data_IF_264306379360
#
_entry.id   IF_264306379360
#
_cell.length_a   1.000
_cell.length_b   1.000
_cell.length_c   1.000
_cell.angle_alpha   90.00
_cell.angle_beta   90.00
_cell.angle_gamma   90.00
#
_symmetry.space_group_name_H-M   'P 1'
#
loop_
_entity.id
_entity.type
_entity.pdbx_description
1 polymer ?
#
# COMPACT_ATOMS: atom_id res chain seq x y z
N UNK A 1 -11.40 -77.47 -23.21
CA UNK A 1 -10.85 -78.02 -24.44
C UNK A 1 -9.94 -76.68 -25.12
N UNK A 2 -8.75 -76.08 -24.24
CA UNK A 2 -7.71 -76.39 -24.81
C UNK A 2 -7.20 -76.28 -26.19
N UNK A 3 -6.39 -75.33 -26.00
CA UNK A 3 -4.61 -75.48 -26.83
C UNK A 3 -3.95 -73.83 -27.20
N UNK A 4 -3.58 -73.35 -26.21
CA UNK A 4 -3.02 -72.88 -25.72
C UNK A 4 -1.26 -73.35 -25.70
N UNK A 5 -0.79 -73.58 -27.16
CA UNK A 5 0.74 -74.30 -27.01
C UNK A 5 1.05 -73.90 -28.89
N UNK A 6 1.86 -73.54 -28.88
CA UNK A 6 3.06 -73.29 -30.16
C UNK A 6 3.12 -72.27 -31.29
N UNK A 7 3.19 -71.13 -29.85
CA UNK A 7 4.09 -70.28 -30.94
C UNK A 7 5.44 -69.53 -30.24
N UNK A 8 6.41 -70.50 -29.68
CA UNK A 8 7.39 -71.00 -29.19
C UNK A 8 8.68 -71.19 -29.76
N UNK A 9 9.06 -71.47 -30.88
CA UNK A 9 9.88 -71.88 -31.54
C UNK A 9 10.21 -71.47 -32.87
N UNK A 10 11.04 -69.79 -33.03
CA UNK A 10 10.85 -69.28 -34.61
C UNK A 10 11.95 -68.25 -34.35
N UNK A 11 12.30 -67.52 -33.60
CA UNK A 11 14.06 -66.91 -33.49
C UNK A 11 14.71 -67.34 -32.17
N UNK A 12 15.29 -68.40 -32.85
CA UNK A 12 16.35 -68.69 -31.98
C UNK A 12 17.65 -69.68 -32.83
N UNK A 13 17.48 -69.28 -33.91
CA UNK A 13 18.46 -69.74 -34.92
C UNK A 13 18.85 -68.60 -35.90
N UNK A 14 19.17 -67.38 -35.81
CA UNK A 14 19.96 -66.30 -36.09
C UNK A 14 20.77 -65.36 -35.02
N UNK A 15 21.26 -65.89 -33.80
CA UNK A 15 22.16 -64.81 -33.18
C UNK A 15 23.20 -66.06 -32.85
N UNK A 16 23.78 -66.96 -33.47
CA UNK A 16 25.29 -67.60 -33.24
C UNK A 16 25.96 -67.50 -34.55
N UNK A 17 27.08 -67.01 -34.34
CA UNK A 17 28.20 -66.16 -35.14
C UNK A 17 27.56 -64.88 -35.65
N UNK A 18 28.38 -63.82 -34.54
CA UNK A 18 28.26 -62.65 -34.21
C UNK A 18 29.98 -62.63 -33.83
N UNK A 19 31.63 -62.14 -34.54
CA UNK A 19 32.26 -62.44 -33.66
C UNK A 19 32.83 -61.39 -33.00
N UNK A 20 33.65 -61.67 -32.04
CA UNK A 20 34.12 -61.29 -30.60
C UNK A 20 34.12 -59.44 -30.50
N UNK A 21 34.43 -59.65 -31.88
CA UNK A 21 34.92 -57.79 -31.99
C UNK A 21 33.70 -56.72 -31.97
N UNK A 22 32.44 -57.25 -32.29
CA UNK A 22 31.47 -56.13 -32.32
C UNK A 22 30.44 -56.37 -31.02
N UNK A 23 30.47 -57.26 -30.34
CA UNK A 23 30.06 -57.09 -28.78
C UNK A 23 30.36 -56.54 -27.72
N UNK A 24 32.28 -56.82 -28.11
CA UNK A 24 32.64 -55.51 -26.98
C UNK A 24 33.02 -53.78 -27.67
N UNK A 25 32.17 -53.71 -29.19
CA UNK A 25 31.70 -52.43 -29.58
C UNK A 25 30.56 -51.76 -28.99
N UNK A 26 29.48 -52.73 -28.93
CA UNK A 26 28.34 -52.24 -28.69
C UNK A 26 28.57 -51.98 -26.95
N UNK A 27 29.33 -52.82 -26.01
CA UNK A 27 29.20 -52.71 -24.67
C UNK A 27 30.48 -51.04 -24.08
N UNK A 28 31.12 -51.12 -25.02
CA UNK A 28 31.85 -49.85 -25.09
C UNK A 28 30.57 -48.34 -25.45
N UNK A 29 29.80 -48.54 -25.45
CA UNK A 29 28.65 -47.39 -25.73
C UNK A 29 27.04 -47.37 -24.79
N UNK A 30 27.24 -48.18 -24.11
CA UNK A 30 26.27 -48.56 -22.37
C UNK A 30 27.41 -46.77 -22.10
N UNK A 31 26.76 -45.49 -22.05
CA UNK A 31 27.20 -44.21 -21.93
C UNK A 31 27.88 -44.37 -20.19
N UNK A 32 29.38 -44.42 -20.59
CA UNK A 32 30.35 -43.94 -19.34
C UNK A 32 29.54 -42.73 -18.97
N UNK A 33 28.33 -42.67 -18.24
CA UNK A 33 28.27 -41.74 -17.17
C UNK A 33 29.81 -41.35 -16.71
N UNK A 34 30.98 -40.75 -17.59
CA UNK A 34 32.04 -39.88 -16.39
C UNK A 34 31.62 -39.01 -15.51
N UNK A 35 31.49 -39.56 -14.48
CA UNK A 35 31.71 -39.38 -13.31
C UNK A 35 32.61 -38.27 -13.32
N UNK A 36 32.51 -36.93 -13.71
CA UNK A 36 33.76 -35.94 -13.55
C UNK A 36 33.91 -35.96 -12.12
N UNK A 37 35.11 -36.66 -12.34
CA UNK A 37 36.23 -36.88 -10.73
C UNK A 37 37.13 -35.12 -10.61
N UNK A 38 36.26 -34.79 -10.50
CA UNK A 38 36.93 -33.50 -9.92
C UNK A 38 37.30 -33.05 -8.58
N UNK A 39 36.38 -33.94 -7.69
CA UNK A 39 36.80 -34.38 -6.65
C UNK A 39 38.40 -35.13 -6.89
N UNK A 40 39.48 -34.24 -5.71
CA UNK A 40 40.61 -34.95 -5.67
C UNK A 40 40.28 -36.50 -4.46
N UNK A 41 40.61 -37.43 -4.60
CA UNK A 41 40.57 -38.61 -3.93
C UNK A 41 41.18 -38.69 -2.20
N UNK A 42 42.12 -37.91 -2.20
CA UNK A 42 43.02 -37.47 -0.98
C UNK A 42 41.60 -36.98 0.26
N UNK A 43 41.52 -38.44 1.34
CA UNK A 43 41.17 -37.94 2.44
C UNK A 43 41.51 -36.55 3.41
N UNK A 44 42.71 -35.93 3.11
CA UNK A 44 42.93 -34.86 3.88
C UNK A 44 42.04 -33.88 3.04
N UNK A 45 41.44 -33.87 1.76
CA UNK A 45 40.41 -32.70 1.41
C UNK A 45 39.61 -32.97 1.74
N UNK A 46 38.65 -33.93 2.50
CA UNK A 46 37.29 -34.11 2.73
C UNK A 46 36.66 -32.94 3.77
N UNK A 47 37.27 -32.50 4.25
CA UNK A 47 36.63 -31.21 4.85
C UNK A 47 36.69 -30.27 3.97
N UNK A 48 37.36 -29.94 3.42
CA UNK A 48 37.75 -28.65 2.33
C UNK A 48 36.11 -28.85 1.62
N UNK A 49 36.37 -30.13 0.62
CA UNK A 49 35.26 -30.16 -0.18
C UNK A 49 33.87 -30.63 0.85
N UNK A 50 33.08 -30.86 2.00
CA UNK A 50 32.27 -30.15 2.76
C UNK A 50 32.11 -28.70 2.94
N UNK A 51 33.22 -27.88 3.26
CA UNK A 51 33.03 -26.54 3.38
C UNK A 51 33.11 -25.98 2.13
N UNK A 52 33.23 -26.39 1.03
CA UNK A 52 32.70 -26.04 -0.25
C UNK A 52 30.80 -25.20 -0.82
N UNK A 53 30.34 -26.09 0.34
CA UNK A 53 28.78 -26.03 0.12
C UNK A 53 28.85 -25.47 1.59
N UNK A 54 28.12 -24.35 1.38
CA UNK A 54 27.68 -23.76 2.26
C UNK A 54 25.95 -23.99 1.88
N UNK A 55 25.62 -24.39 3.36
CA UNK A 55 23.78 -24.36 3.24
C UNK A 55 23.83 -22.71 3.36
N UNK A 56 23.24 -22.00 2.38
CA UNK A 56 22.32 -20.91 3.03
C UNK A 56 21.24 -21.24 2.96
N UNK A 57 20.50 -20.35 4.13
CA UNK A 57 18.90 -20.59 3.97
C UNK A 57 18.31 -19.42 3.74
N UNK A 58 17.58 -19.42 2.37
CA UNK A 58 16.95 -18.31 1.33
C UNK A 58 16.04 -17.56 2.24
N UNK A 59 16.25 -16.12 2.18
CA UNK A 59 14.99 -15.80 3.23
C UNK A 59 13.24 -16.15 2.33
N UNK A 60 12.28 -16.38 2.78
CA UNK A 60 11.05 -16.89 2.38
C UNK A 60 10.84 -15.56 1.58
N UNK A 61 10.16 -15.87 -0.12
CA UNK A 61 10.12 -14.37 -0.64
C UNK A 61 8.23 -14.07 -1.02
N UNK A 62 7.70 -15.07 -0.13
CA UNK A 62 5.98 -15.03 -0.27
C UNK A 62 5.49 -14.32 0.90
N UNK A 63 6.16 -13.98 1.99
CA UNK A 63 5.64 -13.45 3.19
C UNK A 63 5.68 -11.63 2.65
N UNK A 64 4.22 -11.16 2.89
CA UNK A 64 4.70 -9.62 2.77
C UNK A 64 5.41 -9.36 4.21
N UNK A 65 6.18 -7.94 4.28
CA UNK A 65 6.32 -7.36 5.58
C UNK A 65 5.22 -6.43 6.56
N UNK A 66 3.74 -6.28 5.67
CA UNK A 66 2.81 -5.96 6.38
C UNK A 66 1.81 -7.14 7.25
N UNK A 67 2.59 -8.23 7.09
CA UNK A 67 1.81 -9.65 7.51
C UNK A 67 2.21 -10.12 8.86
N UNK A 68 3.24 -9.34 8.83
CA UNK A 68 4.60 -9.96 10.32
C UNK A 68 4.27 -9.47 11.58
N UNK A 69 4.05 -9.63 12.54
CA UNK A 69 4.00 -8.84 13.67
C UNK A 69 5.19 -8.26 14.07
N UNK A 70 5.52 -7.24 14.65
CA UNK A 70 6.85 -6.00 15.37
C UNK A 70 7.96 -7.04 15.78
N UNK A 71 7.27 -8.53 16.59
CA UNK A 71 8.36 -9.32 17.26
C UNK A 71 8.67 -10.45 16.32
N UNK A 72 7.84 -10.58 15.18
CA UNK A 72 8.76 -11.79 13.95
C UNK A 72 9.35 -10.93 13.33
N UNK A 73 9.04 -9.42 13.07
CA UNK A 73 10.44 -8.61 12.40
C UNK A 73 11.48 -8.40 12.93
N UNK A 74 11.53 -8.66 14.37
CA UNK A 74 12.69 -8.63 14.91
C UNK A 74 13.41 -9.52 15.26
N UNK A 75 12.45 -10.91 15.08
CA UNK A 75 13.22 -12.22 14.84
C UNK A 75 13.89 -12.46 13.83
N UNK A 76 13.22 -12.35 12.58
CA UNK A 76 14.48 -11.89 10.81
C UNK A 76 15.06 -11.66 11.01
N UNK A 77 14.98 -10.31 11.56
CA UNK A 77 15.89 -9.36 11.51
C UNK A 77 17.64 -9.70 11.92
N UNK A 78 16.96 -10.22 13.21
CA UNK A 78 18.27 -11.38 14.24
C UNK A 78 18.67 -12.43 13.12
N UNK A 79 17.67 -13.20 12.70
CA UNK A 79 18.03 -14.30 12.23
C UNK A 79 18.78 -14.36 11.31
N UNK A 80 18.51 -13.22 10.22
CA UNK A 80 19.41 -12.65 9.33
C UNK A 80 20.55 -11.81 9.71
N UNK A 81 20.67 -11.31 10.95
CA UNK A 81 21.69 -10.50 11.44
C UNK A 81 21.70 -9.09 11.17
N UNK A 82 20.56 -8.41 10.62
CA UNK A 82 20.90 -7.46 10.31
C UNK A 82 20.16 -6.45 11.78
N UNK A 83 21.45 -5.65 12.20
CA UNK A 83 20.60 -4.94 13.31
C UNK A 83 19.61 -3.72 12.43
N UNK A 84 18.24 -3.17 13.52
CA UNK A 84 17.96 -2.25 12.62
C UNK A 84 18.64 -0.56 12.98
N UNK A 85 18.88 -0.01 11.59
CA UNK A 85 19.50 0.93 11.85
C UNK A 85 19.19 2.24 12.38
N UNK A 86 20.07 2.53 13.53
CA UNK A 86 19.80 3.91 14.29
C UNK A 86 19.54 4.87 12.95
N UNK A 87 18.47 5.61 13.50
CA UNK A 87 18.25 6.79 12.39
C UNK A 87 19.17 7.85 13.18
N UNK A 88 20.42 8.30 12.70
CA UNK A 88 21.20 9.22 12.50
C UNK A 88 20.64 10.29 11.67
N UNK A 89 19.68 10.84 12.03
CA UNK A 89 18.76 12.20 10.91
C UNK A 89 19.55 12.95 10.96
N UNK A 90 20.51 13.26 10.50
CA UNK A 90 21.55 15.08 10.55
C UNK A 90 20.39 16.02 9.76
N UNK A 91 19.92 15.43 8.51
CA UNK A 91 19.06 16.45 7.27
C UNK A 91 17.68 15.73 8.05
N UNK A 92 16.34 16.03 7.92
CA UNK A 92 15.35 16.26 8.08
C UNK A 92 14.55 16.07 6.60
N UNK A 93 13.60 14.95 6.88
CA UNK A 93 12.85 14.91 5.51
C UNK A 93 12.04 15.97 5.14
N UNK A 94 12.50 16.56 4.45
CA UNK A 94 11.39 17.81 3.59
C UNK A 94 10.11 17.39 3.16
N UNK A 95 8.99 17.35 3.85
CA UNK A 95 7.59 16.59 3.24
C UNK A 95 7.40 18.01 2.72
N UNK A 96 6.48 17.91 1.29
CA UNK A 96 6.15 18.74 0.62
C UNK A 96 4.32 18.84 0.31
N UNK A 97 4.11 17.61 0.81
CA UNK A 97 2.64 17.46 0.76
C UNK A 97 2.00 16.81 1.70
N UNK A 98 0.74 16.77 2.55
CA UNK A 98 0.50 15.89 4.12
C UNK A 98 0.35 14.45 3.22
N UNK A 99 0.31 13.48 4.00
CA UNK A 99 -0.25 11.67 3.82
C UNK A 99 -1.70 11.78 3.57
N UNK A 100 -2.85 12.71 3.78
CA UNK A 100 -4.13 12.80 3.42
C UNK A 100 -4.75 14.18 3.71
N UNK A 101 -6.10 13.26 3.37
CA UNK A 101 -6.91 14.56 3.50
C UNK A 101 -8.20 15.47 4.96
N UNK A 102 -7.50 16.32 5.92
CA UNK A 102 -7.88 16.69 6.67
C UNK A 102 -9.18 17.01 6.99
N UNK A 103 -10.06 16.17 7.83
CA UNK A 103 -11.67 16.31 8.26
C UNK A 103 -12.08 16.58 6.54
N UNK A 104 -12.64 15.01 5.92
CA UNK A 104 -13.13 15.07 4.75
C UNK A 104 -14.38 15.81 4.49
N UNK A 105 -14.98 16.96 3.52
CA UNK A 105 -15.57 17.24 3.00
C UNK A 105 -16.94 15.96 2.83
N UNK A 106 -17.93 16.22 3.78
CA UNK A 106 -19.10 14.74 3.54
C UNK A 106 -20.36 15.51 2.72
N UNK A 107 -20.40 15.16 1.46
CA UNK A 107 -20.85 15.84 0.74
C UNK A 107 -22.82 15.64 0.95
N UNK A 108 -23.74 16.55 0.90
CA UNK A 108 -25.31 16.08 1.81
C UNK A 108 -25.70 15.10 0.45
N UNK A 109 -26.82 14.13 0.76
CA UNK A 109 -27.50 13.37 0.19
C UNK A 109 -28.47 14.55 -0.36
N UNK A 110 -28.61 13.87 -1.98
CA UNK A 110 -29.31 14.46 -2.77
C UNK A 110 -28.69 15.65 -3.35
N UNK A 111 -27.41 16.32 -3.76
CA UNK A 111 -27.08 17.33 -3.93
C UNK A 111 -26.97 16.59 -5.68
N UNK A 112 -27.44 15.67 -6.06
CA UNK A 112 -27.82 15.60 -7.41
C UNK A 112 -29.93 15.40 -7.56
N UNK A 113 -30.34 15.17 -6.34
CA UNK A 113 -32.16 15.31 -6.07
C UNK A 113 -32.44 16.10 -4.98
N UNK A 114 -33.10 16.78 -5.08
CA UNK A 114 -33.68 17.66 -4.08
C UNK A 114 -34.22 16.52 -3.02
N UNK A 115 -33.28 16.36 -1.80
CA UNK A 115 -33.95 15.85 -0.64
C UNK A 115 -35.12 16.53 0.18
N UNK A 116 -36.29 15.38 0.68
CA UNK A 116 -37.49 15.83 1.74
C UNK A 116 -36.52 15.43 2.78
N UNK A 117 -37.03 17.41 3.85
CA UNK A 117 -36.50 17.72 4.85
C UNK A 117 -36.77 16.21 5.93
N UNK A 118 -35.79 15.92 6.07
CA UNK A 118 -35.82 14.68 7.32
C UNK A 118 -35.01 15.18 8.04
N UNK A 119 -35.99 14.63 9.59
CA UNK A 119 -35.24 14.91 10.86
C UNK A 119 -33.53 14.63 11.29
N UNK A 120 -33.01 13.45 10.09
CA UNK A 120 -31.50 13.48 9.87
C UNK A 120 -30.92 14.71 9.07
N UNK A 121 -31.65 15.08 8.08
CA UNK A 121 -30.86 16.43 7.58
C UNK A 121 -30.44 17.80 8.25
N UNK A 122 -31.48 17.71 9.36
CA UNK A 122 -31.33 18.82 9.85
C UNK A 122 -29.75 18.75 10.78
N UNK A 123 -29.49 17.63 11.68
CA UNK A 123 -28.34 17.19 12.17
C UNK A 123 -27.58 17.71 10.96
N UNK A 124 -27.36 17.15 10.01
CA UNK A 124 -26.43 17.61 8.88
C UNK A 124 -26.06 19.12 8.61
N UNK A 125 -27.12 19.89 8.50
CA UNK A 125 -27.25 20.75 8.25
C UNK A 125 -26.42 21.83 9.39
N UNK A 126 -26.65 21.31 10.66
CA UNK A 126 -25.99 22.04 11.86
C UNK A 126 -24.52 21.62 11.65
N UNK A 127 -24.17 20.33 11.37
CA UNK A 127 -22.75 20.05 11.52
C UNK A 127 -22.04 20.60 10.16
N UNK A 128 -22.40 20.70 9.10
CA UNK A 128 -22.30 21.88 7.86
C UNK A 128 -22.26 22.91 8.13
N UNK A 129 -22.85 23.20 9.11
CA UNK A 129 -22.90 25.28 9.78
C UNK A 129 -21.42 25.50 10.72
N UNK A 130 -21.37 24.70 11.29
CA UNK A 130 -19.63 24.38 11.94
C UNK A 130 -18.72 24.04 11.02
N UNK A 131 -18.62 23.11 10.52
CA UNK A 131 -17.60 23.13 9.53
C UNK A 131 -17.00 24.23 8.31
N UNK A 132 -18.29 25.04 8.21
CA UNK A 132 -18.69 26.25 7.72
C UNK A 132 -17.90 27.60 8.16
N UNK A 133 -18.30 27.35 9.28
CA UNK A 133 -17.76 28.71 9.81
C UNK A 133 -15.76 28.09 10.21
N UNK A 134 -15.53 27.04 10.42
CA UNK A 134 -13.97 26.64 10.09
C UNK A 134 -13.32 27.24 8.81
N UNK A 135 -13.88 26.99 7.78
CA UNK A 135 -13.49 27.20 6.76
C UNK A 135 -13.49 28.30 6.37
N UNK A 136 -14.23 29.50 6.38
CA UNK A 136 -14.59 31.12 6.69
C UNK A 136 -12.95 31.15 7.15
N UNK A 137 -12.85 30.72 8.37
CA UNK A 137 -11.54 31.23 9.45
C UNK A 137 -10.18 30.31 8.36
N UNK A 138 -10.55 29.03 8.32
CA UNK A 138 -8.83 28.62 7.45
C UNK A 138 -8.56 29.51 6.29
N UNK A 139 -9.68 29.78 4.88
CA UNK A 139 -9.79 31.00 3.89
C UNK A 139 -8.91 32.45 4.43
N UNK A 140 -9.29 32.70 5.48
CA UNK A 140 -9.01 34.02 6.62
C UNK A 140 -7.38 33.94 6.66
N UNK A 141 -7.14 32.44 6.87
CA UNK A 141 -5.46 32.10 7.06
C UNK A 141 -5.05 31.54 6.20
N UNK A 142 -5.66 31.36 4.95
CA UNK A 142 -4.96 31.22 3.35
C UNK A 142 -4.13 33.11 3.41
N UNK A 143 -5.48 33.92 3.20
CA UNK A 143 -5.48 34.81 2.87
C UNK A 143 -4.33 35.69 3.46
N UNK A 144 -4.34 36.00 4.74
CA UNK A 144 -2.89 36.23 5.83
C UNK A 144 -1.49 35.95 5.17
N UNK A 145 -1.17 34.69 4.33
CA UNK A 145 -0.06 34.72 3.30
C UNK A 145 -0.32 34.75 2.22
N UNK A 146 -1.36 34.65 1.55
CA UNK A 146 -1.29 34.80 -0.22
C UNK A 146 -2.37 35.88 0.02
N UNK A 147 -1.80 37.28 -0.59
CA UNK A 147 -2.97 38.39 -0.18
C UNK A 147 -3.89 38.31 -1.49
N UNK A 148 -3.47 37.96 -2.55
CA UNK A 148 -3.90 37.43 -3.80
C UNK A 148 -4.82 36.37 -4.07
N UNK A 149 -4.93 35.74 -2.95
CA UNK A 149 -6.09 34.70 -2.96
C UNK A 149 -7.27 35.45 -2.85
N UNK A 150 -8.35 34.96 -4.29
CA UNK A 150 -9.27 35.24 -4.15
C UNK A 150 -10.24 34.13 -4.24
N UNK A 151 -11.20 33.47 -3.81
CA UNK A 151 -11.83 32.35 -3.68
C UNK A 151 -13.22 32.06 -4.64
N UNK A 152 -13.56 32.93 -5.51
CA UNK A 152 -13.76 32.95 -6.95
C UNK A 152 -13.06 32.53 -8.37
N UNK A 153 -11.85 33.34 -8.49
CA UNK A 153 -10.79 33.39 -9.08
C UNK A 153 -9.99 31.68 -9.16
N UNK A 154 -9.71 31.51 -7.95
CA UNK A 154 -9.31 29.88 -7.45
C UNK A 154 -10.18 28.89 -8.04
N UNK A 155 -11.35 29.14 -8.38
CA UNK A 155 -12.18 28.11 -8.49
C UNK A 155 -11.78 27.71 -10.41
N UNK A 156 -11.74 28.80 -11.10
CA UNK A 156 -11.25 28.70 -12.06
C UNK A 156 -9.68 28.26 -12.46
N UNK A 157 -9.03 29.02 -11.49
CA UNK A 157 -7.37 28.09 -11.62
C UNK A 157 -7.78 26.54 -11.38
N UNK A 158 -8.45 26.00 -10.62
CA UNK A 158 -8.36 24.90 -9.88
C UNK A 158 -8.94 24.11 -11.14
N UNK A 159 -9.85 24.42 -11.99
CA UNK A 159 -10.15 23.86 -13.40
C UNK A 159 -9.30 23.56 -14.00
N UNK A 160 -8.41 24.98 -14.38
CA UNK A 160 -6.95 24.95 -15.20
C UNK A 160 -6.25 23.47 -14.88
N UNK A 161 -5.88 23.89 -13.72
CA UNK A 161 -4.91 22.44 -12.85
C UNK A 161 -5.74 21.27 -13.02
N UNK A 162 -6.95 21.26 -12.62
CA UNK A 162 -7.44 19.80 -12.84
C UNK A 162 -7.24 19.38 -14.39
N UNK A 163 -7.54 20.28 -15.77
CA UNK A 163 -7.64 19.87 -16.78
C UNK A 163 -5.85 19.80 -17.32
N UNK A 164 -5.23 20.47 -17.18
CA UNK A 164 -3.48 20.17 -17.21
C UNK A 164 -3.22 18.69 -16.81
N UNK A 165 -3.25 18.71 -15.46
CA UNK A 165 -3.11 17.78 -14.80
C UNK A 165 -3.66 15.92 -15.63
N UNK A 166 -4.87 16.05 -16.05
CA UNK A 166 -5.24 14.78 -17.00
C UNK A 166 -4.80 14.98 -17.99
N UNK A 167 -4.81 15.92 -18.63
CA UNK A 167 -3.38 15.73 -20.10
C UNK A 167 -2.18 15.65 -20.25
N UNK A 168 -1.75 15.71 -19.02
CA UNK A 168 -0.07 15.46 -18.69
C UNK A 168 0.07 13.95 -18.39
N UNK A 169 -1.15 13.43 -17.14
CA UNK A 169 -1.59 11.94 -17.16
C UNK A 169 -1.54 11.14 -18.45
N UNK A 170 -2.20 11.45 -19.49
CA UNK A 170 -2.67 11.49 -20.77
C UNK A 170 -1.57 10.88 -21.44
N UNK A 171 -0.56 12.13 -21.33
CA UNK A 171 0.73 12.28 -22.48
C UNK A 171 2.04 11.36 -21.57
N UNK A 172 1.62 10.87 -20.43
CA UNK A 172 2.44 10.29 -19.23
C UNK A 172 3.64 11.20 -19.48
N UNK A 173 3.64 12.22 -19.29
CA UNK A 173 4.53 13.25 -19.15
C UNK A 173 4.99 13.25 -17.45
N UNK A 174 5.67 12.19 -16.83
CA UNK A 174 6.10 12.34 -15.20
C UNK A 174 6.47 13.56 -14.92
N UNK A 175 7.11 14.78 -15.67
CA UNK A 175 8.13 15.39 -14.75
C UNK A 175 6.90 16.99 -14.60
N UNK A 176 6.19 16.77 -15.62
CA UNK A 176 5.19 18.22 -15.81
C UNK A 176 3.95 18.05 -14.53
N UNK A 177 3.45 16.17 -14.59
CA UNK A 177 2.87 15.82 -14.11
C UNK A 177 2.70 16.51 -12.62
N UNK A 178 3.99 16.26 -12.08
CA UNK A 178 4.73 16.51 -10.60
C UNK A 178 4.56 18.13 -10.11
N UNK A 179 4.55 18.73 -11.01
CA UNK A 179 3.97 20.23 -10.61
C UNK A 179 2.61 20.79 -10.33
N UNK A 180 1.73 19.57 -11.05
CA UNK A 180 0.03 19.98 -11.00
C UNK A 180 -0.11 18.78 -9.56
N UNK A 181 0.47 17.99 -9.19
CA UNK A 181 -0.24 16.68 -8.86
C UNK A 181 0.94 16.67 -7.45
N UNK A 182 0.32 16.40 -6.08
CA UNK A 182 0.67 16.14 -5.31
C UNK A 182 1.92 14.56 -5.25
N UNK A 183 3.11 14.25 -4.21
CA UNK A 183 3.70 13.06 -3.91
C UNK A 183 2.70 12.09 -3.56
N UNK A 184 1.70 12.57 -2.68
CA UNK A 184 0.22 11.42 -2.80
C UNK A 184 -0.15 10.90 -3.87
N UNK A 185 -0.94 12.20 -4.27
CA UNK A 185 -1.89 11.74 -5.19
C UNK A 185 -1.14 10.77 -7.13
N UNK A 186 -0.14 11.17 -7.18
CA UNK A 186 0.23 10.83 -8.04
C UNK A 186 0.53 9.47 -8.39
N UNK A 187 1.30 8.52 -6.79
CA UNK A 187 1.03 7.01 -7.06
C UNK A 187 -0.05 6.88 -7.77
N UNK A 188 -1.25 7.11 -6.85
CA UNK A 188 -2.94 6.91 -7.34
C UNK A 188 -3.64 7.15 -8.74
N UNK A 189 -3.02 8.38 -9.15
CA UNK A 189 -3.55 8.60 -10.48
C UNK A 189 -2.29 7.61 -11.67
N UNK A 190 -1.30 7.42 -11.42
CA UNK A 190 -0.51 6.46 -12.01
C UNK A 190 -0.56 5.17 -12.28
N UNK A 191 -0.99 4.62 -10.78
CA UNK A 191 -1.24 3.49 -10.69
C UNK A 191 -2.31 2.76 -12.17
N UNK A 192 -1.99 1.23 -12.27
CA UNK A 192 -2.05 1.00 -13.65
C UNK A 192 -2.31 1.90 -15.02
N UNK A 193 -1.70 2.79 -15.16
CA UNK A 193 -1.71 3.69 -16.21
C UNK A 193 -0.39 3.67 -17.20
N UNK A 194 0.53 3.02 -15.99
CA UNK A 194 2.13 2.46 -17.54
C UNK A 194 1.52 1.70 -18.93
N UNK A 195 1.23 0.74 -18.47
CA UNK A 195 0.63 -0.46 -19.81
C UNK A 195 -0.88 -0.13 -20.86
N UNK A 196 -1.34 1.39 -20.40
CA UNK A 196 -2.90 1.53 -21.19
C UNK A 196 -2.81 2.81 -21.52
N UNK A 197 -2.94 3.28 -22.74
CA UNK A 197 -3.50 4.57 -23.72
C UNK A 197 -4.84 4.97 -22.98
N UNK A 198 -4.78 6.08 -22.77
CA UNK A 198 -6.05 6.92 -21.99
C UNK A 198 -6.87 8.28 -23.47
N UNK A 199 -7.20 8.24 -23.70
CA UNK A 199 -7.97 9.59 -24.34
C UNK A 199 -9.14 9.92 -23.57
N UNK A 200 -8.52 10.88 -22.40
CA UNK A 200 -9.53 11.77 -22.07
C UNK A 200 -9.52 13.10 -22.56
N UNK A 201 -10.71 13.82 -22.27
CA UNK A 201 -11.20 15.53 -22.64
C UNK A 201 -12.13 15.58 -21.99
N UNK A 202 -11.38 16.88 -21.83
CA UNK A 202 -12.51 17.74 -21.22
C UNK A 202 -13.43 18.65 -22.67
N UNK A 203 -14.95 18.65 -22.04
CA UNK A 203 -15.68 19.15 -22.81
C UNK A 203 -16.33 20.55 -22.58
N UNK A 204 -17.18 20.43 -21.37
CA UNK A 204 -17.11 21.26 -20.87
C UNK A 204 -17.83 21.59 -19.57
N UNK A 205 -17.94 22.87 -18.87
CA UNK A 205 -18.42 22.69 -16.94
C UNK A 205 -20.15 22.87 -17.51
N UNK A 206 -20.82 21.50 -16.73
CA UNK A 206 -22.30 22.31 -16.71
C UNK A 206 -22.69 23.14 -15.95
N UNK A 207 -22.11 23.07 -14.11
CA UNK A 207 -22.01 24.34 -13.34
C UNK A 207 -20.60 24.80 -13.12
N UNK A 208 -20.52 25.91 -12.92
CA UNK A 208 -19.24 26.84 -12.71
C UNK A 208 -18.78 25.88 -11.61
N UNK A 209 -17.43 25.84 -11.14
CA UNK A 209 -16.79 25.27 -10.14
C UNK A 209 -16.59 26.16 -9.04
N UNK A 210 -16.72 25.45 -7.95
CA UNK A 210 -17.19 26.07 -6.24
C UNK A 210 -16.38 25.47 -5.61
N UNK A 211 -15.61 26.55 -4.85
CA UNK A 211 -15.38 26.51 -3.25
C UNK A 211 -15.75 25.93 -2.56
N UNK A 212 -15.80 24.60 -1.79
CA UNK A 212 -16.95 24.21 -0.90
C UNK A 212 -16.40 23.93 0.64
N UNK A 213 -15.17 23.69 0.17
CA UNK A 213 -14.22 23.43 1.81
C UNK A 213 -12.89 23.59 2.01
N UNK A 214 -12.90 24.40 3.08
CA UNK A 214 -10.89 24.32 3.51
C UNK A 214 -10.89 24.67 4.37
N UNK A 215 -9.54 23.55 4.67
CA UNK A 215 -8.80 23.72 5.80
C UNK A 215 -7.46 23.94 5.83
N UNK A 216 -6.80 24.19 6.87
CA UNK A 216 -5.35 24.76 7.21
C UNK A 216 -4.53 23.72 8.37
N UNK A 217 -3.80 23.34 8.38
CA UNK A 217 -3.31 22.88 9.58
C UNK A 217 -1.87 22.76 9.64
N UNK A 218 -0.85 22.20 11.02
CA UNK A 218 0.28 22.51 10.91
C UNK A 218 0.82 20.94 11.34
N UNK A 219 2.09 20.49 10.11
CA UNK A 219 2.61 19.45 10.02
C UNK A 219 3.95 19.19 11.09
N UNK A 220 4.39 18.68 11.77
CA UNK A 220 5.78 18.60 12.46
C UNK A 220 5.58 19.78 13.75
N UNK A 221 6.11 20.99 12.97
CA UNK A 221 6.11 22.20 13.52
C UNK A 221 4.63 23.00 13.25
N UNK A 222 4.42 24.05 13.71
CA UNK A 222 3.60 24.87 14.26
C UNK A 222 3.57 25.70 12.97
N UNK A 223 5.01 26.29 12.32
CA UNK A 223 5.49 27.29 10.93
C UNK A 223 5.33 26.29 9.51
N UNK A 224 5.23 25.36 9.73
CA UNK A 224 4.75 24.20 8.41
C UNK A 224 3.53 24.05 7.92
N UNK A 225 2.93 24.90 7.54
CA UNK A 225 1.29 25.13 7.44
C UNK A 225 0.98 24.90 5.96
N UNK A 226 0.01 23.49 5.29
CA UNK A 226 -0.30 23.01 4.98
C UNK A 226 -2.46 23.78 4.86
N UNK A 227 -2.38 24.20 3.41
CA UNK A 227 -4.08 24.34 3.51
C UNK A 227 -4.92 23.27 2.42
N UNK A 228 -5.66 22.85 3.05
CA UNK A 228 -6.61 22.20 1.56
C UNK A 228 -7.78 22.38 1.25
N UNK A 229 -7.83 22.54 -0.20
CA UNK A 229 -9.28 23.34 -0.62
C UNK A 229 -9.79 22.02 -1.23
N UNK A 230 -11.14 22.54 -1.08
CA UNK A 230 -12.27 20.93 -1.96
C UNK A 230 -12.86 21.91 -2.67
N UNK A 231 -12.98 21.50 -3.54
CA UNK A 231 -13.50 22.24 -4.93
C UNK A 231 -14.61 21.46 -5.54
N UNK A 232 -15.92 21.47 -5.73
CA UNK A 232 -16.96 21.21 -6.68
C UNK A 232 -16.91 20.81 -7.75
N UNK A 233 -16.17 20.13 -8.98
CA UNK A 233 -17.16 19.74 -10.38
C UNK A 233 -18.21 19.09 -10.75
N UNK A 234 -18.95 20.17 -11.68
CA UNK A 234 -19.95 19.23 -12.39
C UNK A 234 -19.72 19.21 -14.14
N UNK A 235 -18.85 18.17 -14.86
CA UNK A 235 -18.43 18.86 -15.92
C UNK A 235 -18.82 17.59 -16.68
N UNK A 236 -18.62 18.03 -17.90
CA UNK A 236 -18.65 16.72 -18.56
C UNK A 236 -17.24 16.54 -19.60
N UNK A 237 -17.24 15.21 -19.43
CA UNK A 237 -16.09 14.57 -19.80
C UNK A 237 -15.99 13.28 -21.18
N UNK A 238 -15.00 12.91 -21.82
CA UNK A 238 -14.96 11.77 -22.83
C UNK A 238 -13.83 11.32 -21.94
N UNK A 239 -13.82 9.46 -22.04
CA UNK A 239 -12.88 8.64 -21.17
C UNK A 239 -12.95 7.47 -21.90
N UNK A 240 -12.11 7.36 -22.49
CA UNK A 240 -11.80 5.88 -22.91
C UNK A 240 -10.60 5.66 -22.95
N UNK A 241 -10.46 4.01 -22.57
CA UNK A 241 -9.16 3.38 -21.65
C UNK A 241 -8.90 2.17 -23.05
N UNK A 242 -8.01 2.40 -23.23
CA UNK A 242 -7.57 1.24 -24.04
C UNK A 242 -5.87 0.20 -23.65
N UNK A 243 -5.91 -1.07 -23.62
CA UNK A 243 -4.98 -2.10 -23.16
C UNK A 243 -4.04 -1.79 -24.09
N UNK A 244 -2.56 -2.68 -23.90
CA UNK A 244 -1.42 -2.34 -24.02
C UNK A 244 -1.75 -3.07 -25.93
N UNK A 245 -2.55 -3.27 -26.21
CA UNK A 245 -3.14 -3.77 -27.56
C UNK A 245 -3.71 -3.36 -28.51
N UNK A 246 -4.37 -1.89 -28.06
CA UNK A 246 -4.97 -0.93 -28.45
C UNK A 246 -6.76 -1.28 -28.64
N UNK A 247 -7.12 -2.38 -27.48
CA UNK A 247 -8.05 -2.44 -27.28
C UNK A 247 -9.13 -1.89 -26.67
N UNK A 248 -10.20 -1.38 -26.78
CA UNK A 248 -10.97 -0.84 -25.86
C UNK A 248 -11.15 -1.16 -24.80
N UNK A 249 -10.74 -1.08 -23.82
CA UNK A 249 -11.10 -1.33 -22.17
C UNK A 249 -12.22 -1.54 -21.47
N UNK A 250 -12.23 -0.08 -21.22
CA UNK A 250 -13.53 0.44 -20.93
C UNK A 250 -13.98 2.15 -20.88
N UNK A 251 -15.20 2.86 -21.39
CA UNK A 251 -15.77 4.42 -21.46
C UNK A 251 -15.68 3.74 -23.09
N UNK A 252 -15.78 5.37 -23.80
CA UNK A 252 -16.01 5.35 -25.13
C UNK A 252 -15.57 6.91 -25.16
N UNK A 253 -14.84 7.00 -26.68
CA UNK A 253 -14.72 8.35 -27.42
C UNK A 253 -15.65 9.31 -27.86
N UNK A 254 -16.69 9.05 -27.80
CA UNK A 254 -18.13 9.79 -28.58
C UNK A 254 -18.91 9.86 -27.21
N UNK A 255 -19.14 8.80 -26.13
CA UNK A 255 -20.09 9.19 -25.57
C UNK A 255 -19.45 10.03 -24.51
N UNK A 256 -20.32 11.36 -24.37
CA UNK A 256 -19.48 12.32 -23.40
C UNK A 256 -20.31 11.98 -21.97
N UNK A 257 -19.63 12.00 -20.88
CA UNK A 257 -20.28 12.06 -19.40
C UNK A 257 -20.85 12.96 -18.52
N UNK A 258 -21.85 13.02 -17.72
CA UNK A 258 -21.63 14.17 -16.58
C UNK A 258 -21.18 13.56 -15.40
N UNK A 259 -20.03 14.38 -14.81
CA UNK A 259 -19.39 13.63 -13.71
C UNK A 259 -19.63 14.53 -12.77
N UNK A 260 -19.82 14.61 -11.95
CA UNK A 260 -19.93 15.10 -10.39
C UNK A 260 -18.71 14.61 -9.06
N UNK A 261 -17.57 15.62 -9.28
CA UNK A 261 -16.50 15.19 -8.14
C UNK A 261 -16.54 16.08 -7.06
N UNK A 262 -15.89 15.55 -6.11
CA UNK A 262 -15.16 16.73 -5.04
C UNK A 262 -13.62 16.54 -5.06
N UNK A 263 -13.02 18.10 -5.56
CA UNK A 263 -11.23 17.51 -5.97
C UNK A 263 -10.68 18.63 -4.55
N UNK A 264 -9.77 17.73 -4.21
CA UNK A 264 -8.96 18.13 -2.67
C UNK A 264 -7.96 18.84 -3.78
N UNK A 265 -7.29 20.07 -3.85
CA UNK A 265 -6.10 20.95 -3.83
C UNK A 265 -5.47 21.20 -2.53
N UNK A 266 -4.30 20.85 -2.61
CA UNK A 266 -3.31 21.46 -1.41
C UNK A 266 -2.21 22.47 -1.81
N UNK A 267 -2.01 22.89 -1.25
CA UNK A 267 -0.42 24.15 -0.79
C UNK A 267 0.32 23.84 -0.06
N UNK A 268 1.43 23.62 0.29
CA UNK A 268 2.43 24.22 1.27
C UNK A 268 2.30 26.02 1.95
N UNK A 269 1.83 26.07 2.39
CA UNK A 269 1.22 27.92 2.20
C UNK A 269 2.38 28.55 2.57
N UNK A 270 3.09 27.57 3.97
CA UNK A 270 4.54 28.65 4.23
C UNK A 270 5.21 28.46 3.90
N UNK A 271 5.50 27.91 2.26
CA UNK A 271 7.00 27.89 1.19
C UNK A 271 6.12 29.07 0.29
N UNK A 272 7.15 29.73 0.11
CA UNK A 272 7.05 30.92 -0.86
C UNK A 272 6.83 30.55 -2.20
N UNK A 273 7.25 29.45 -2.45
CA UNK A 273 7.05 28.95 -4.05
C UNK A 273 6.24 27.36 -3.67
N UNK A 274 5.24 27.43 -3.00
CA UNK A 274 4.30 26.70 -2.56
C UNK A 274 3.28 27.03 -4.18
N UNK A 275 3.06 26.36 -4.83
CA UNK A 275 1.91 26.33 -5.42
C UNK A 275 0.70 25.04 -5.44
N UNK A 276 -0.42 25.71 -5.19
CA UNK A 276 -1.60 24.65 -5.76
C UNK A 276 -1.52 22.96 -6.35
N UNK A 277 -1.72 22.02 -5.35
CA UNK A 277 -1.65 20.69 -6.40
C UNK A 277 -2.85 19.99 -6.15
N UNK A 278 -2.91 19.42 -6.88
CA UNK A 278 -3.91 18.23 -7.00
C UNK A 278 -3.84 17.10 -5.98
N UNK A 279 -4.49 17.01 -4.86
CA UNK A 279 -4.15 16.06 -3.46
C UNK A 279 -4.76 14.72 -3.52
N UNK A 280 -6.29 14.94 -3.87
CA UNK A 280 -6.61 13.90 -3.28
C UNK A 280 -8.51 14.07 -3.97
N UNK A 281 -9.05 12.62 -4.19
CA UNK A 281 -10.63 13.04 -4.60
C UNK A 281 -11.53 12.49 -3.49
N UNK A 282 -12.38 12.77 -3.19
CA UNK A 282 -13.63 12.46 -2.63
C UNK A 282 -14.50 12.12 -3.17
N UNK A 283 -14.87 10.62 -3.10
CA UNK A 283 -15.61 9.78 -3.47
C UNK A 283 -17.51 9.93 -2.46
N UNK A 284 -18.42 10.52 -2.67
CA UNK A 284 -19.13 10.30 -1.83
C UNK A 284 -19.93 8.50 -1.93
N UNK A 285 -20.26 8.01 -1.06
CA UNK A 285 -21.24 6.56 -0.79
C UNK A 285 -22.66 6.83 -1.40
N UNK A 286 -23.28 7.88 -1.55
CA UNK A 286 -24.17 7.59 -1.93
C UNK A 286 -24.18 8.04 -3.71
N UNK A 287 -22.80 8.06 -4.17
CA UNK A 287 -22.77 8.25 -5.87
C UNK A 287 -22.85 6.79 -6.61
N UNK A 288 -23.86 7.00 -7.76
CA UNK A 288 -23.93 5.64 -8.11
C UNK A 288 -22.89 5.16 -8.53
N UNK A 289 -22.27 3.93 -8.87
CA UNK A 289 -21.57 2.71 -8.91
C UNK A 289 -21.20 3.38 -10.33
N UNK A 290 -19.73 3.29 -10.90
CA UNK A 290 -18.92 3.22 -11.98
C UNK A 290 -19.38 2.19 -13.27
N UNK A 291 -20.11 2.58 -14.48
CA UNK A 291 -19.98 1.74 -15.35
C UNK A 291 -19.60 0.43 -15.06
N UNK A 292 -19.74 -0.89 -15.04
CA UNK A 292 -18.93 -2.06 -15.23
C UNK A 292 -18.33 -1.75 -16.77
N UNK A 293 -16.96 -2.24 -16.84
CA UNK A 293 -16.17 -2.91 -17.90
C UNK A 293 -16.83 -3.85 -18.65
N UNK A 294 -16.62 -3.60 -19.99
CA UNK A 294 -17.12 -5.54 -21.10
C UNK A 294 -16.83 -5.99 -20.35
N UNK A 295 -15.54 -6.50 -19.69
CA UNK A 295 -14.75 -7.52 -19.34
C UNK A 295 -15.11 -8.35 -18.48
N UNK A 296 -15.44 -9.61 -18.73
CA UNK A 296 -16.07 -10.68 -17.29
C UNK A 296 -15.00 -11.30 -16.68
N UNK A 297 -14.93 -11.54 -15.51
CA UNK A 297 -13.87 -12.15 -14.63
C UNK A 297 -14.47 -12.98 -13.69
N UNK A 298 -13.74 -14.12 -13.29
CA UNK A 298 -13.70 -14.85 -12.65
C UNK A 298 -13.52 -14.88 -11.56
N UNK A 299 -14.10 -14.81 -10.25
CA UNK A 299 -13.87 -14.98 -8.86
C UNK A 299 -13.14 -16.51 -8.48
N UNK A 300 -12.27 -16.46 -8.07
CA UNK A 300 -11.70 -17.57 -7.63
C UNK A 300 -12.12 -17.68 -5.93
N UNK A 301 -13.36 -17.82 -5.53
CA UNK A 301 -13.42 -18.51 -4.41
C UNK A 301 -12.22 -18.89 -3.36
N UNK A 302 -11.60 -18.41 -2.87
CA UNK A 302 -10.15 -19.53 -2.04
C UNK A 302 -11.10 -20.63 -1.51
N UNK A 303 -11.11 -21.75 -1.33
CA UNK A 303 -11.36 -22.63 -0.23
C UNK A 303 -11.45 -22.46 0.82
N UNK A 304 -12.80 -22.83 1.28
CA UNK A 304 -12.89 -22.29 2.96
C UNK A 304 -12.10 -22.71 4.21
N UNK A 305 -11.44 -23.84 3.40
CA UNK A 305 -10.17 -25.17 4.00
C UNK A 305 -9.48 -24.14 4.39
N UNK A 306 -8.71 -23.13 3.63
CA UNK A 306 -7.81 -22.16 4.04
C UNK A 306 -7.95 -21.01 4.93
N UNK A 307 -9.50 -20.62 5.08
CA UNK A 307 -9.86 -19.63 6.08
C UNK A 307 -10.13 -20.51 7.63
N UNK A 308 -11.19 -21.90 7.22
CA UNK A 308 -10.43 -21.90 8.92
C UNK A 308 -8.94 -22.69 10.01
N UNK A 309 -7.98 -23.30 8.58
CA UNK A 309 -6.65 -23.09 8.73
C UNK A 309 -5.96 -22.03 9.59
N UNK A 310 -6.51 -20.93 8.98
CA UNK A 310 -6.17 -19.40 9.36
C UNK A 310 -6.53 -19.19 10.62
N UNK A 311 -7.91 -19.07 11.10
CA UNK A 311 -8.46 -18.78 11.99
C UNK A 311 -8.12 -20.19 12.95
N UNK A 312 -7.84 -21.18 13.15
CA UNK A 312 -7.56 -22.27 13.93
C UNK A 312 -6.12 -21.49 14.00
N UNK A 313 -5.40 -21.23 13.20
CA UNK A 313 -4.15 -20.27 13.73
C UNK A 313 -3.99 -19.50 14.71
N UNK A 314 -4.98 -18.31 14.72
CA UNK A 314 -5.32 -17.54 15.81
C UNK A 314 -5.67 -17.68 16.98
N UNK A 315 -6.45 -18.84 16.56
CA UNK A 315 -7.00 -19.43 17.93
C UNK A 315 -5.94 -19.62 18.78
N UNK A 316 -4.58 -20.30 18.14
CA UNK A 316 -3.22 -21.00 18.78
C UNK A 316 -2.96 -19.72 19.29
N UNK A 317 -2.55 -18.80 18.70
CA UNK A 317 -1.57 -18.00 19.03
C UNK A 317 -2.76 -17.22 20.17
N UNK A 318 -3.85 -16.50 19.89
CA UNK A 318 -4.31 -15.89 21.10
C UNK A 318 -4.19 -16.68 22.34
N UNK A 319 -4.04 -18.64 22.37
CA UNK A 319 -4.27 -19.47 23.41
C UNK A 319 -2.60 -19.66 23.98
N UNK A 320 -1.83 -19.16 23.40
CA UNK A 320 -0.12 -19.28 23.34
C UNK A 320 0.07 -17.69 24.62
N UNK A 321 -0.53 -16.28 23.92
CA UNK A 321 -0.77 -15.13 24.36
C UNK A 321 -1.08 -15.19 25.89
N UNK A 322 -2.36 -16.13 25.91
CA UNK A 322 -2.93 -16.02 27.02
C UNK A 322 -1.95 -17.18 28.38
N UNK A 323 -1.82 -18.01 27.56
CA UNK A 323 -0.35 -19.06 28.80
C UNK A 323 0.75 -17.92 29.21
N UNK A 324 1.51 -17.14 28.41
CA UNK A 324 2.11 -16.69 28.42
C UNK A 324 2.19 -15.41 29.64
N UNK A 325 0.94 -14.72 29.43
CA UNK A 325 0.30 -13.94 30.79
C UNK A 325 0.16 -14.61 32.06
N UNK A 326 -0.43 -16.31 32.01
CA UNK A 326 -0.36 -16.70 32.57
C UNK A 326 0.76 -17.05 33.72
N UNK A 327 2.00 -17.55 32.78
CA UNK A 327 3.20 -17.71 33.55
C UNK A 327 4.15 -16.72 34.27
N UNK A 328 3.84 -15.77 33.35
CA UNK A 328 3.74 -14.12 33.89
C UNK A 328 3.89 -13.75 35.02
N UNK A 329 2.45 -13.68 35.41
CA UNK A 329 1.64 -13.49 36.54
C UNK A 329 2.00 -14.38 37.46
N UNK A 330 2.24 -16.00 37.62
CA UNK A 330 2.78 -16.95 38.36
C UNK A 330 4.25 -16.87 38.70
N UNK A 331 4.77 -16.17 37.79
CA UNK A 331 6.29 -16.10 38.74
C UNK A 331 6.44 -14.66 39.11
N UNK A 332 5.60 -14.03 39.49
CA UNK A 332 5.23 -12.85 40.25
C UNK A 332 5.05 -13.49 41.74
N UNK A 333 3.45 -14.38 41.72
CA UNK A 333 3.11 -15.12 43.15
C UNK A 333 4.47 -15.76 43.71
N UNK A 334 5.74 -16.11 43.10
CA UNK A 334 6.41 -17.63 43.11
C UNK A 334 7.47 -16.45 44.28
N UNK A 335 7.80 -15.31 43.89
CA UNK A 335 8.75 -14.69 44.40
C UNK A 335 8.36 -14.12 46.15
N UNK A 336 8.13 -14.73 46.73
CA UNK A 336 8.37 -14.55 48.40
C UNK A 336 8.74 -13.32 48.67
N UNK A 337 8.65 -12.52 50.04
CA UNK A 337 8.82 -11.28 50.08
C UNK A 337 10.24 -11.10 51.24
N UNK A 338 11.19 -10.55 50.48
CA UNK A 338 12.49 -10.02 51.16
C UNK A 338 12.25 -9.15 52.15
N UNK A 339 11.85 -9.25 54.11
CA UNK A 339 11.67 -9.37 54.79
C UNK A 339 12.65 -7.53 55.08
N UNK A 340 11.35 -6.38 55.85
CA UNK A 340 12.06 -5.21 56.57
C UNK A 340 13.09 -5.53 57.55
N UNK A 341 13.89 -4.66 57.57
CA UNK A 341 14.66 -4.25 59.22
C UNK A 341 14.26 -2.91 59.33
N UNK A 342 13.32 -3.00 60.67
CA UNK A 342 13.23 -1.52 61.28
C UNK A 342 14.35 -0.95 61.29
N UNK A 343 14.03 0.30 61.29
CA UNK A 343 15.15 1.72 62.27
C UNK A 343 13.86 2.13 62.35
N UNK A 344 14.16 2.27 63.85
CA UNK A 344 13.29 3.74 64.64
C UNK A 344 14.17 5.06 65.03
N UNK A 345 13.30 6.00 64.78
CA UNK A 345 13.94 7.34 65.06
C UNK A 345 12.98 8.46 65.01
N UNK A 346 12.87 9.37 66.43
CA UNK A 346 11.78 9.96 66.56
C UNK A 346 12.03 11.43 65.87
N UNK A 347 10.54 11.90 66.03
CA UNK A 347 10.20 12.92 65.36
C UNK A 347 10.62 13.66 66.62
N UNK A 348 11.18 15.05 66.89
CA UNK A 348 11.23 16.26 67.93
C UNK A 348 11.35 17.46 66.97
N UNK A 349 10.36 18.50 67.32
CA UNK A 349 10.75 19.68 67.26
C UNK A 349 11.70 20.93 66.50
N UNK A 350 10.49 21.49 65.28
CA UNK A 350 11.02 22.69 65.69
C UNK A 350 12.57 23.73 65.89
N UNK A 351 13.23 24.11 64.87
CA UNK A 351 13.29 25.49 64.95
C UNK A 351 13.77 25.80 63.71
N UNK A 352 13.56 27.42 62.95
CA UNK A 352 14.32 28.03 61.76
C UNK A 352 15.28 29.04 62.65
N UNK A 353 15.70 29.65 61.64
CA UNK A 353 17.04 30.80 61.61
C UNK A 353 17.67 31.14 62.60
N UNK A 354 19.04 32.10 62.30
CA UNK A 354 19.22 32.34 60.75
C UNK A 354 20.75 32.49 60.48
N UNK A 355 20.82 33.58 59.38
CA UNK A 355 22.08 33.95 58.77
C UNK A 355 23.45 33.01 58.27
N UNK A 356 24.17 33.50 56.81
CA UNK A 356 24.60 34.60 56.20
C UNK A 356 23.79 34.37 54.99
#
# INVERSE_FOLDING_TARGET
MELAASARCGIKMLQLVQPPAMQALLQMQSQQLRHRQTKHWNPKFKKLRAQKFVKLDLPNFHEKPGDLTQEEIRSRLKERGVLPPRPWLERPFHISCTGGIFEAYVPPEGDGKKSFISSVGAKQKLEFLEKKSKSVMAVRKIRSYEEEFNTDDFASEAQDIYIAAHNQMAAKNKHQLREFVTERCYPEMMHNVRDKTIHWRFLQSLEPPRLVHARVTDIVSKENLYAQVTVRFHTQQMLAIYDRFGRLMHGSEILAKDVLEYVVFEKHISNEYGKWRLHDKIIPDWLPAKEPAPITYRVIEEPEEAVELLAEGDKKLEAGAEKQNQEHLDNIETAAPVSAVNENKAVKSTTASPSI
#
